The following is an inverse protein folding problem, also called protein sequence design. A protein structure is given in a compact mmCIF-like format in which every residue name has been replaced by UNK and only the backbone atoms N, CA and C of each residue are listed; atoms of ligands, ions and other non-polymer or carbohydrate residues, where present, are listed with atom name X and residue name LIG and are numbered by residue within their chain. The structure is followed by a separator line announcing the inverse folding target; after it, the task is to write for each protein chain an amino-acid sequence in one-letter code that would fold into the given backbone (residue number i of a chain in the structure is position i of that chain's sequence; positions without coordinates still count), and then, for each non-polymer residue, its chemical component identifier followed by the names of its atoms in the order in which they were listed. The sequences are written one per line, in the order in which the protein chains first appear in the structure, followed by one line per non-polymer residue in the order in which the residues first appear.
data_IF_941170759601
#
_entry.id   IF_941170759601
#
_cell.length_a   1.000
_cell.length_b   1.000
_cell.length_c   1.000
_cell.angle_alpha   90.00
_cell.angle_beta   90.00
_cell.angle_gamma   90.00
#
_symmetry.space_group_name_H-M   'P 1'
#
loop_
_entity.id
_entity.type
_entity.pdbx_description
1 polymer ?
#
# COMPACT_ATOMS: atom_id res chain seq x y z
N UNK A 1 -12.92 45.15 78.13
CA UNK A 1 -12.00 44.36 77.17
C UNK A 1 -11.31 42.41 77.40
N UNK A 2 -11.98 42.10 76.08
CA UNK A 2 -12.34 41.01 75.98
C UNK A 2 -11.98 39.57 75.97
N UNK A 3 -12.53 38.11 76.24
CA UNK A 3 -12.56 37.20 76.22
C UNK A 3 -13.55 36.74 74.58
N UNK A 4 -13.76 35.74 74.24
CA UNK A 4 -13.05 34.93 73.11
C UNK A 4 -13.80 35.22 71.87
N UNK A 5 -13.08 34.57 70.89
CA UNK A 5 -13.87 33.96 69.48
C UNK A 5 -13.68 32.54 69.45
N UNK A 6 -15.36 32.35 69.56
CA UNK A 6 -15.41 31.20 68.60
C UNK A 6 -15.98 31.16 67.20
N UNK A 7 -15.39 30.33 66.58
CA UNK A 7 -16.04 29.64 65.30
C UNK A 7 -15.27 28.93 63.90
N UNK A 8 -15.54 27.56 64.06
CA UNK A 8 -15.93 26.71 62.82
C UNK A 8 -14.78 26.47 62.45
N UNK A 9 -13.93 25.15 62.73
CA UNK A 9 -13.90 24.23 61.55
C UNK A 9 -15.00 23.73 60.62
N UNK A 10 -15.39 24.55 59.14
CA UNK A 10 -16.12 24.30 58.02
C UNK A 10 -15.78 24.78 56.82
N UNK A 11 -14.50 25.31 56.57
CA UNK A 11 -13.54 25.60 55.87
C UNK A 11 -12.53 25.03 55.18
N UNK A 12 -11.92 23.33 55.55
CA UNK A 12 -11.16 22.91 54.99
C UNK A 12 -11.14 22.03 54.30
N UNK A 13 -12.28 21.85 54.32
CA UNK A 13 -12.34 20.04 53.30
C UNK A 13 -12.64 20.39 51.79
N UNK A 14 -12.43 21.25 51.47
CA UNK A 14 -13.10 22.18 49.76
C UNK A 14 -11.89 21.76 49.10
N UNK A 15 -10.32 22.65 50.11
CA UNK A 15 -8.71 22.60 49.81
C UNK A 15 -8.28 21.43 49.33
N UNK A 16 -8.63 20.45 50.34
CA UNK A 16 -7.77 19.02 50.13
C UNK A 16 -8.64 18.39 49.12
N UNK A 17 -9.91 18.23 49.25
CA UNK A 17 -10.73 17.96 47.87
C UNK A 17 -9.96 18.22 46.66
N UNK A 18 -9.75 19.24 46.29
CA UNK A 18 -9.26 19.96 45.13
C UNK A 18 -7.76 19.33 44.98
N UNK A 19 -6.69 19.14 45.42
CA UNK A 19 -5.81 18.59 45.69
C UNK A 19 -5.51 16.97 45.64
N UNK A 20 -6.35 16.28 45.70
CA UNK A 20 -7.02 15.04 45.89
C UNK A 20 -7.41 14.58 44.44
N UNK A 21 -8.46 15.87 44.20
CA UNK A 21 -8.63 16.09 42.55
C UNK A 21 -7.73 16.13 41.42
N UNK A 22 -6.62 16.88 41.91
CA UNK A 22 -5.50 17.51 41.01
C UNK A 22 -4.65 16.52 40.64
N UNK A 23 -4.25 15.58 42.04
CA UNK A 23 -3.62 14.15 42.69
C UNK A 23 -4.27 13.11 41.40
N UNK A 24 -5.45 12.80 41.77
CA UNK A 24 -6.40 11.82 40.61
C UNK A 24 -6.30 12.17 39.05
N UNK A 25 -6.38 13.63 38.82
CA UNK A 25 -6.69 14.13 37.76
C UNK A 25 -4.88 14.14 36.46
N UNK A 26 -3.83 14.40 37.77
CA UNK A 26 -2.53 13.92 37.15
C UNK A 26 -2.36 12.97 37.26
N UNK A 27 -3.03 11.80 37.73
CA UNK A 27 -2.53 10.03 38.40
C UNK A 27 -3.23 9.47 37.14
N UNK A 28 -4.60 9.99 36.13
CA UNK A 28 -5.26 10.00 35.19
C UNK A 28 -5.06 10.17 34.30
N UNK A 29 -3.89 11.43 34.21
CA UNK A 29 -2.86 11.82 32.94
C UNK A 29 -2.11 10.93 32.85
N UNK A 30 -0.85 10.51 33.80
CA UNK A 30 -0.25 10.03 33.88
C UNK A 30 -0.19 8.07 33.53
N UNK A 31 -1.67 7.95 33.97
CA UNK A 31 -1.69 6.58 33.73
C UNK A 31 -2.25 6.55 31.65
N UNK A 32 -3.21 7.39 31.28
CA UNK A 32 -3.41 7.49 29.65
C UNK A 32 -1.67 7.96 29.10
N UNK A 33 -0.86 8.33 30.23
CA UNK A 33 0.10 9.06 29.03
C UNK A 33 1.34 7.65 29.06
N UNK A 34 0.99 6.79 30.62
CA UNK A 34 1.82 5.88 30.28
C UNK A 34 1.26 4.19 29.57
N UNK A 35 0.17 4.48 29.47
CA UNK A 35 -0.78 3.64 28.79
C UNK A 35 -0.30 3.65 27.31
N UNK A 36 -0.33 5.30 26.45
CA UNK A 36 0.31 5.56 25.41
C UNK A 36 1.59 5.16 25.40
N UNK A 37 2.74 5.31 26.31
CA UNK A 37 3.79 5.27 26.49
C UNK A 37 4.34 3.95 26.16
N UNK A 38 3.10 3.23 26.91
CA UNK A 38 3.64 1.52 26.95
C UNK A 38 3.04 1.10 25.71
N UNK A 39 2.04 1.81 25.49
CA UNK A 39 1.36 0.85 23.81
C UNK A 39 2.40 1.48 23.00
N UNK A 40 3.70 2.38 23.18
CA UNK A 40 4.71 2.19 22.06
C UNK A 40 5.57 1.32 21.86
N UNK A 41 5.62 0.57 22.72
CA UNK A 41 6.90 -0.43 23.13
C UNK A 41 6.52 -1.61 22.01
N UNK A 42 5.73 -2.29 21.33
CA UNK A 42 5.69 -3.12 20.61
C UNK A 42 4.79 -2.69 19.67
N UNK A 43 4.39 -2.66 18.81
CA UNK A 43 3.42 -2.48 17.53
C UNK A 43 3.71 -3.41 16.93
N UNK A 44 2.38 -4.39 16.59
CA UNK A 44 2.28 -5.96 16.16
C UNK A 44 0.95 -5.62 15.22
N UNK A 45 1.65 -5.93 13.87
CA UNK A 45 0.36 -6.36 12.88
C UNK A 45 -0.09 -7.86 13.17
N UNK A 46 -1.37 -8.49 13.08
CA UNK A 46 -1.98 -9.58 12.89
C UNK A 46 -2.91 -9.68 11.55
N UNK A 47 -2.41 -10.43 10.95
CA UNK A 47 -3.28 -10.07 9.46
C UNK A 47 -3.77 -11.49 9.08
N UNK A 48 -5.06 -11.40 8.73
CA UNK A 48 -5.76 -12.85 8.29
C UNK A 48 -6.40 -12.63 7.04
N UNK A 49 -6.02 -13.83 6.42
CA UNK A 49 -6.14 -13.57 4.68
C UNK A 49 -7.75 -14.64 4.61
N UNK A 50 -8.39 -13.56 5.06
CA UNK A 50 -9.95 -14.02 4.88
C UNK A 50 -10.49 -15.24 3.96
N UNK A 51 -9.88 -14.80 2.47
CA UNK A 51 -10.53 -16.43 1.53
C UNK A 51 -9.67 -17.37 1.67
N UNK A 52 -8.63 -17.85 2.88
CA UNK A 52 -7.83 -18.83 2.85
C UNK A 52 -8.39 -19.21 3.99
N UNK A 53 -8.64 -19.09 4.94
CA UNK A 53 -9.72 -18.87 6.28
C UNK A 53 -10.56 -20.56 6.14
N UNK A 54 -10.61 -21.47 6.51
CA UNK A 54 -11.52 -22.69 6.75
C UNK A 54 -12.00 -22.47 8.31
N UNK A 55 -12.29 -21.37 8.82
CA UNK A 55 -12.99 -21.89 9.82
C UNK A 55 -14.37 -21.48 9.84
N UNK A 56 -15.09 -22.60 10.04
CA UNK A 56 -16.91 -22.98 10.23
C UNK A 56 -16.83 -23.97 8.92
N UNK A 57 -15.62 -24.18 8.05
CA UNK A 57 -15.76 -25.63 7.02
C UNK A 57 -14.61 -26.58 7.91
N UNK A 58 -13.65 -26.46 8.58
CA UNK A 58 -12.79 -28.16 9.25
C UNK A 58 -12.09 -27.24 10.26
N UNK A 59 -11.47 -26.28 10.38
CA UNK A 59 -10.34 -25.89 11.92
C UNK A 59 -11.02 -25.52 12.75
N UNK A 60 -12.09 -25.18 13.37
CA UNK A 60 -12.77 -25.45 14.81
C UNK A 60 -12.17 -24.98 15.42
N UNK A 61 -12.04 -23.43 15.33
CA UNK A 61 -11.15 -21.87 15.89
C UNK A 61 -10.25 -22.74 16.66
N UNK A 62 -9.21 -23.55 15.66
CA UNK A 62 -8.35 -23.76 16.53
C UNK A 62 -7.00 -22.49 16.97
N UNK A 63 -6.72 -21.47 16.45
CA UNK A 63 -6.26 -20.23 16.79
C UNK A 63 -6.41 -19.77 17.81
N UNK A 64 -8.08 -19.53 17.99
CA UNK A 64 -8.31 -18.81 19.60
C UNK A 64 -8.01 -20.32 20.74
N UNK A 65 -8.22 -21.21 20.57
CA UNK A 65 -8.49 -22.71 21.45
C UNK A 65 -7.08 -22.42 22.16
N UNK A 66 -5.48 -22.64 20.92
CA UNK A 66 -4.45 -22.41 21.46
C UNK A 66 -3.75 -21.14 21.76
N UNK A 67 -4.25 -20.13 21.18
CA UNK A 67 -3.86 -19.17 22.09
C UNK A 67 -3.44 -19.18 23.69
N UNK A 68 -2.54 -18.54 24.27
CA UNK A 68 -1.97 -18.61 24.99
C UNK A 68 -2.78 -17.23 25.89
N UNK A 69 -3.10 -16.36 25.32
CA UNK A 69 -3.88 -14.75 26.48
C UNK A 69 -5.24 -15.23 26.24
N UNK A 70 -5.80 -15.84 25.25
CA UNK A 70 -7.16 -16.90 25.55
C UNK A 70 -7.62 -17.48 26.58
N UNK A 71 -6.24 -18.73 26.77
CA UNK A 71 -6.12 -19.21 27.94
C UNK A 71 -6.35 -19.22 29.57
N UNK A 72 -5.38 -17.81 29.06
CA UNK A 72 -5.67 -17.22 30.21
C UNK A 72 -6.88 -16.28 31.05
N UNK A 73 -7.92 -16.09 29.60
CA UNK A 73 -9.18 -15.78 30.54
C UNK A 73 -9.31 -14.25 29.50
N UNK A 74 -8.93 -13.67 28.30
CA UNK A 74 -8.54 -12.47 28.01
C UNK A 74 -8.37 -12.64 26.19
N UNK A 75 -9.61 -12.12 26.04
CA UNK A 75 -10.36 -12.62 24.18
C UNK A 75 -9.52 -12.04 23.57
N UNK A 76 -8.27 -12.35 23.52
CA UNK A 76 -7.27 -12.02 22.13
C UNK A 76 -7.46 -12.06 20.93
N UNK A 77 -8.10 -13.28 21.02
CA UNK A 77 -8.72 -14.48 19.41
C UNK A 77 -10.37 -14.17 19.72
N UNK A 78 -11.48 -13.40 18.68
CA UNK A 78 -12.52 -13.70 18.81
C UNK A 78 -12.96 -13.94 17.52
N UNK A 79 -14.12 -14.01 17.24
CA UNK A 79 -14.80 -14.55 16.22
C UNK A 79 -15.76 -13.27 15.85
N UNK A 80 -15.94 -13.31 14.59
CA UNK A 80 -16.88 -12.25 13.60
C UNK A 80 -17.80 -12.58 13.28
N UNK A 81 -18.85 -11.63 13.51
CA UNK A 81 -20.30 -12.31 12.89
C UNK A 81 -20.70 -13.33 11.71
N UNK A 82 -19.53 -13.20 11.16
CA UNK A 82 -19.16 -14.44 10.11
C UNK A 82 -18.52 -15.39 10.21
N UNK A 83 -18.49 -15.77 11.44
CA UNK A 83 -17.40 -17.06 12.37
C UNK A 83 -15.88 -17.16 11.55
N UNK A 84 -15.39 -15.55 11.27
CA UNK A 84 -14.38 -15.86 10.58
C UNK A 84 -13.48 -15.28 12.35
N UNK A 85 -11.95 -15.62 12.23
CA UNK A 85 -11.16 -14.91 13.58
C UNK A 85 -10.89 -13.86 13.65
N UNK A 86 -10.80 -12.90 14.47
CA UNK A 86 -10.37 -11.66 14.87
C UNK A 86 -9.58 -11.70 15.28
N UNK A 87 -8.01 -10.77 15.51
CA UNK A 87 -7.19 -10.91 16.70
C UNK A 87 -6.97 -9.19 16.75
N UNK A 88 -6.94 -9.26 18.64
CA UNK A 88 -6.70 -8.01 18.60
C UNK A 88 -5.49 -7.92 19.19
N UNK A 89 -4.76 -6.93 18.30
CA UNK A 89 -3.40 -6.86 18.04
C UNK A 89 -2.92 -5.93 19.75
N UNK A 90 -3.74 -5.50 20.44
CA UNK A 90 -2.85 -4.84 21.60
C UNK A 90 -2.91 -5.87 22.50
N UNK A 91 -4.12 -6.84 22.63
CA UNK A 91 -3.89 -8.12 23.38
C UNK A 91 -2.68 -9.10 23.07
N UNK A 92 -2.45 -9.33 21.44
CA UNK A 92 -1.57 -10.19 21.11
C UNK A 92 -0.22 -9.95 21.13
N UNK A 93 0.32 -11.08 22.15
CA UNK A 93 1.70 -11.03 22.43
C UNK A 93 3.09 -11.70 21.81
N UNK A 94 2.49 -11.80 20.31
CA UNK A 94 3.21 -12.15 19.41
C UNK A 94 4.01 -13.88 19.33
N UNK A 95 3.62 -14.68 20.30
CA UNK A 95 4.01 -15.80 20.19
C UNK A 95 3.87 -16.56 18.89
N UNK A 96 3.08 -16.79 17.62
CA UNK A 96 3.21 -17.16 16.73
C UNK A 96 2.43 -18.69 16.78
N UNK A 97 1.96 -18.60 17.96
CA UNK A 97 1.31 -20.49 18.09
C UNK A 97 0.49 -20.67 17.22
N UNK A 98 -0.95 -19.55 16.48
CA UNK A 98 -2.08 -19.27 15.70
C UNK A 98 -1.73 -19.40 14.74
N UNK A 99 -0.30 -18.99 14.02
CA UNK A 99 0.10 -18.80 12.78
C UNK A 99 1.06 -20.12 12.67
N UNK A 100 1.61 -20.61 13.56
CA UNK A 100 2.50 -22.13 12.94
C UNK A 100 1.45 -23.07 13.13
N UNK A 101 -0.03 -23.28 13.61
CA UNK A 101 -1.02 -24.39 14.18
C UNK A 101 -1.55 -23.89 13.13
N UNK A 102 -2.26 -22.70 12.47
CA UNK A 102 -2.97 -22.82 11.34
C UNK A 102 -2.40 -23.55 10.29
N UNK A 103 -3.77 -24.78 9.55
CA UNK A 103 -3.88 -25.68 8.70
C UNK A 103 -3.56 -24.68 7.30
N UNK A 104 -4.10 -23.99 7.43
CA UNK A 104 -4.02 -22.79 5.89
C UNK A 104 -3.08 -21.61 5.99
N UNK A 105 -2.40 -21.73 7.33
CA UNK A 105 -1.37 -20.82 7.27
C UNK A 105 -1.46 -19.14 6.85
N UNK A 106 -3.01 -19.04 6.82
CA UNK A 106 -3.93 -17.57 6.88
C UNK A 106 -3.38 -16.36 7.63
N UNK A 107 -2.83 -16.87 8.78
CA UNK A 107 -2.31 -16.03 10.25
C UNK A 107 -0.90 -15.76 9.97
N UNK A 108 -1.09 -13.94 9.71
CA UNK A 108 0.29 -13.75 9.96
C UNK A 108 0.18 -13.14 11.31
N UNK A 109 1.45 -12.73 11.92
CA UNK A 109 1.82 -12.10 13.00
C UNK A 109 3.22 -11.37 12.73
N UNK A 110 3.51 -10.00 12.85
CA UNK A 110 4.36 -9.68 12.33
C UNK A 110 4.69 -8.61 13.76
N UNK A 111 6.25 -8.71 13.90
CA UNK A 111 6.66 -7.69 14.80
C UNK A 111 6.81 -6.43 14.19
N UNK A 112 6.46 -5.42 14.02
CA UNK A 112 6.96 -4.31 13.19
C UNK A 112 8.49 -3.79 14.01
N UNK A 113 9.54 -3.30 12.61
CA UNK A 113 10.58 -2.32 13.21
C UNK A 113 10.06 -1.06 14.20
N UNK A 114 10.72 -0.99 14.68
CA UNK A 114 10.58 0.57 15.74
C UNK A 114 10.54 1.38 14.79
N UNK A 115 11.20 1.69 13.95
CA UNK A 115 11.44 2.65 12.60
C UNK A 115 9.95 2.95 11.75
N UNK A 116 9.07 1.83 12.00
CA UNK A 116 7.61 1.45 11.18
C UNK A 116 6.38 1.81 12.20
N UNK A 117 6.57 2.57 13.61
CA UNK A 117 5.62 3.03 14.44
C UNK A 117 5.08 3.76 14.28
N UNK A 118 4.52 4.71 13.15
CA UNK A 118 3.45 5.53 12.46
C UNK A 118 2.83 4.65 11.82
N UNK A 119 1.14 5.21 12.27
CA UNK A 119 0.05 4.65 11.33
C UNK A 119 0.62 4.47 10.07
N UNK A 120 -0.03 3.27 9.91
CA UNK A 120 -0.79 3.21 8.34
C UNK A 120 -1.03 4.46 7.98
N UNK A 121 -0.44 4.28 6.46
CA UNK A 121 -1.43 5.27 5.31
C UNK A 121 -2.55 4.63 4.84
N UNK A 122 -3.07 3.61 4.98
CA UNK A 122 -4.37 2.32 4.39
C UNK A 122 -4.22 1.43 5.19
N UNK A 123 -5.76 0.64 6.00
CA UNK A 123 -5.24 -0.47 6.25
C UNK A 123 -7.06 -1.03 5.56
N UNK A 124 -7.12 -2.39 4.98
CA UNK A 124 -8.15 -2.97 4.73
C UNK A 124 -9.17 -3.79 5.33
N UNK A 125 -9.23 -2.80 6.65
CA UNK A 125 -10.39 -3.20 7.90
C UNK A 125 -9.12 -4.56 8.91
N UNK A 126 -9.67 -4.36 9.60
CA UNK A 126 -9.09 -5.00 10.68
C UNK A 126 -8.73 -6.57 10.65
N UNK A 127 -7.42 -6.80 10.69
CA UNK A 127 -6.82 -7.51 10.47
C UNK A 127 -6.59 -7.69 8.59
N UNK A 128 -6.77 -6.69 7.92
CA UNK A 128 -6.01 -6.57 7.01
C UNK A 128 -4.80 -5.96 6.63
N UNK A 129 -4.63 -6.29 5.03
CA UNK A 129 -2.92 -5.65 4.81
C UNK A 129 -2.94 -4.00 4.93
N UNK A 130 -1.96 -3.46 5.33
CA UNK A 130 -1.69 -2.48 5.44
C UNK A 130 -0.16 -1.74 4.89
N UNK A 131 -0.58 -0.66 4.32
CA UNK A 131 0.10 0.46 3.74
C UNK A 131 0.81 1.40 4.81
N UNK A 132 2.15 1.70 4.44
CA UNK A 132 2.77 2.65 5.96
C UNK A 132 3.66 3.67 4.67
N UNK A 133 4.10 3.64 3.18
CA UNK A 133 4.02 4.56 2.67
C UNK A 133 4.06 4.87 1.21
N UNK A 134 3.63 5.72 0.50
CA UNK A 134 3.37 6.73 -0.47
C UNK A 134 4.60 6.30 -1.87
N UNK A 135 4.59 6.22 -2.88
CA UNK A 135 5.25 6.79 -3.62
C UNK A 135 5.21 7.95 -3.89
N UNK A 136 6.11 8.75 -4.17
CA UNK A 136 6.25 10.39 -4.27
C UNK A 136 6.65 10.46 -6.34
N UNK A 137 5.37 11.28 -6.84
CA UNK A 137 5.49 11.44 -8.17
C UNK A 137 6.54 12.50 -8.05
N UNK A 138 7.70 12.40 -9.28
CA UNK A 138 8.49 13.51 -9.71
C UNK A 138 7.78 13.78 -11.06
N UNK A 139 7.97 15.88 -10.79
CA UNK A 139 7.48 16.20 -11.93
C UNK A 139 8.54 16.30 -12.94
N UNK A 140 8.10 16.21 -14.68
CA UNK A 140 8.82 15.95 -15.68
C UNK A 140 10.03 14.80 -15.57
N UNK A 141 9.75 13.90 -14.95
CA UNK A 141 10.63 13.03 -14.53
C UNK A 141 9.31 11.61 -14.94
N UNK A 142 10.11 10.22 -14.69
CA UNK A 142 9.33 8.48 -15.03
C UNK A 142 9.92 7.96 -13.54
N UNK A 143 8.73 8.12 -12.86
CA UNK A 143 9.57 7.23 -11.36
C UNK A 143 8.82 5.86 -11.57
N UNK A 144 9.70 4.85 -11.30
CA UNK A 144 9.41 3.20 -11.06
C UNK A 144 9.34 3.14 -9.72
N UNK A 145 8.25 1.85 -9.47
CA UNK A 145 8.02 1.06 -8.81
C UNK A 145 8.32 -0.46 -8.69
N UNK A 146 9.16 -0.84 -8.07
CA UNK A 146 9.67 -2.11 -8.48
C UNK A 146 9.67 -3.07 -6.08
N UNK A 147 8.61 -4.37 -6.72
CA UNK A 147 8.77 -4.48 -5.55
C UNK A 147 7.89 -5.76 -5.60
N UNK A 148 7.96 -7.08 -5.02
CA UNK A 148 7.22 -8.35 -4.79
C UNK A 148 5.74 -8.02 -5.32
N UNK A 149 4.66 -9.13 -5.16
CA UNK A 149 3.74 -8.82 -5.51
C UNK A 149 3.22 -9.31 -3.82
N UNK A 150 1.57 -8.89 -3.41
CA UNK A 150 1.06 -8.20 -2.94
C UNK A 150 2.01 -7.56 -1.45
N UNK A 151 2.41 -6.88 -2.32
CA UNK A 151 3.18 -5.44 -1.02
C UNK A 151 2.34 -3.88 -1.09
N UNK A 152 1.40 -4.13 -2.02
CA UNK A 152 0.27 -2.91 -1.91
C UNK A 152 0.55 -2.20 -2.80
N UNK A 153 1.73 -2.20 -4.16
CA UNK A 153 1.99 -1.60 -5.00
C UNK A 153 0.61 -0.35 -5.86
N UNK A 154 -0.24 -1.05 -6.44
CA UNK A 154 -1.67 -1.21 -7.01
C UNK A 154 -2.06 -0.31 -5.78
N UNK A 155 -2.66 -0.51 -4.75
CA UNK A 155 -3.14 -0.21 -3.82
C UNK A 155 -2.42 1.10 -3.46
N UNK A 156 -1.16 1.88 -3.68
CA UNK A 156 -0.31 3.30 -3.31
C UNK A 156 -0.56 3.53 -4.65
N UNK A 157 -1.08 2.74 -5.85
CA UNK A 157 -0.70 3.94 -7.09
C UNK A 157 -2.51 4.29 -7.29
N UNK A 158 -3.41 3.45 -6.56
CA UNK A 158 -5.09 3.82 -6.76
C UNK A 158 -4.93 4.88 -5.94
N UNK A 159 -4.48 5.11 -4.30
CA UNK A 159 -3.97 6.41 -3.86
C UNK A 159 -3.56 7.60 -4.21
N UNK A 160 -3.08 7.49 -5.36
CA UNK A 160 -2.19 8.68 -5.87
C UNK A 160 -2.92 8.71 -6.82
N UNK A 161 -3.78 8.06 -7.57
CA UNK A 161 -4.97 8.50 -8.60
C UNK A 161 -6.25 9.33 -8.23
N UNK A 162 -6.32 9.11 -6.70
CA UNK A 162 -7.51 9.58 -5.77
C UNK A 162 -8.51 8.67 -6.29
N UNK A 163 -8.22 7.15 -6.66
CA UNK A 163 -9.09 6.43 -7.16
C UNK A 163 -9.57 5.52 -5.65
N UNK A 164 -8.88 5.74 -4.32
CA UNK A 164 -8.87 5.22 -3.38
C UNK A 164 -7.97 6.54 -2.31
N UNK A 165 -9.59 6.47 -1.34
CA UNK A 165 -9.24 7.10 -0.07
C UNK A 165 -8.01 6.67 0.97
N UNK A 166 -7.16 7.37 1.34
CA UNK A 166 -6.45 6.61 2.78
C UNK A 166 -7.52 6.76 3.51
N UNK A 167 -7.12 5.73 4.74
CA UNK A 167 -7.99 5.70 6.06
C UNK A 167 -6.94 6.01 7.19
N UNK A 168 -5.77 6.41 7.28
CA UNK A 168 -4.77 6.47 8.48
C UNK A 168 -4.90 5.53 9.31
N UNK A 169 -5.00 3.77 8.72
CA UNK A 169 -5.24 2.76 9.55
C UNK A 169 -6.71 3.22 11.05
N UNK A 170 -7.53 3.92 10.24
CA UNK A 170 -8.95 3.63 10.86
C UNK A 170 -9.86 3.02 10.34
N UNK A 171 -10.48 1.82 10.84
CA UNK A 171 -11.47 1.32 10.41
C UNK A 171 -12.94 2.40 9.94
N UNK A 172 -13.30 2.32 8.32
CA UNK A 172 -14.66 2.95 7.91
C UNK A 172 -14.29 4.62 8.04
N UNK A 173 -13.44 5.10 8.57
CA UNK A 173 -12.70 6.93 8.05
C UNK A 173 -12.50 7.23 6.19
N UNK A 174 -12.84 7.68 5.89
CA UNK A 174 -12.23 8.47 4.66
C UNK A 174 -10.86 9.55 5.00
N UNK A 175 -9.71 9.98 4.67
CA UNK A 175 -9.41 10.45 5.18
C UNK A 175 -9.51 12.03 3.94
N UNK A 176 -9.72 12.86 4.51
CA UNK A 176 -9.86 14.20 3.72
C UNK A 176 -8.30 14.66 3.13
N UNK A 177 -7.94 15.27 2.35
CA UNK A 177 -7.23 15.45 1.70
C UNK A 177 -6.20 16.66 2.72
N UNK A 178 -7.12 17.28 3.48
CA UNK A 178 -6.71 18.25 4.80
C UNK A 178 -5.52 16.92 5.95
N UNK A 179 -6.66 16.35 5.86
CA UNK A 179 -5.79 15.12 6.86
C UNK A 179 -4.47 14.63 6.31
N UNK A 180 -4.44 14.12 5.38
CA UNK A 180 -3.36 13.97 4.28
C UNK A 180 -1.96 15.06 4.24
N UNK A 181 -2.78 16.21 4.75
CA UNK A 181 -1.54 17.06 3.67
C UNK A 181 -0.87 17.53 5.43
N UNK A 182 -1.72 17.15 6.77
CA UNK A 182 -1.22 17.38 7.88
C UNK A 182 -0.21 16.09 8.37
N UNK A 183 -0.44 15.09 7.91
CA UNK A 183 0.35 13.29 8.01
C UNK A 183 1.69 14.04 7.34
N UNK A 184 1.41 14.37 6.01
CA UNK A 184 2.94 14.58 5.25
C UNK A 184 3.72 15.91 5.68
N UNK A 185 3.00 16.53 6.32
CA UNK A 185 3.72 17.99 6.84
C UNK A 185 5.26 18.13 6.64
N UNK A 186 5.72 19.03 5.90
CA UNK A 186 7.24 18.98 5.77
C UNK A 186 7.68 17.89 4.99
N UNK A 187 7.15 17.10 4.05
CA UNK A 187 7.57 16.21 2.90
C UNK A 187 6.90 16.82 1.85
N UNK A 188 7.80 15.87 0.24
CA UNK A 188 7.17 16.62 -0.53
C UNK A 188 5.87 15.75 -1.00
N UNK A 189 5.34 14.90 -0.23
CA UNK A 189 4.13 14.39 -0.42
C UNK A 189 3.00 15.34 -0.20
N UNK A 190 3.09 16.48 0.86
CA UNK A 190 2.74 17.68 1.25
C UNK A 190 2.01 18.47 0.07
N UNK A 191 3.36 18.62 -0.21
CA UNK A 191 3.24 20.06 -1.95
C UNK A 191 2.25 18.88 -3.26
N UNK A 192 2.55 17.45 -3.21
CA UNK A 192 1.77 16.63 -4.13
C UNK A 192 0.25 17.09 -3.54
N UNK A 193 -0.43 16.68 -2.15
CA UNK A 193 -1.61 16.78 -1.98
C UNK A 193 -2.34 17.64 -2.48
N UNK A 194 -1.70 19.01 -1.64
CA UNK A 194 -1.76 20.31 -2.09
C UNK A 194 -2.27 20.90 -3.23
N UNK A 195 -1.35 20.40 -4.39
CA UNK A 195 -1.47 20.44 -5.77
C UNK A 195 -2.92 19.68 -6.51
N UNK A 196 -3.03 18.69 -5.36
CA UNK A 196 -4.12 17.60 -6.03
C UNK A 196 -5.32 18.45 -5.95
N UNK A 197 -5.31 18.84 -4.22
CA UNK A 197 -6.39 19.74 -3.78
C UNK A 197 -6.79 20.88 -4.54
N UNK A 198 -5.85 21.68 -4.86
CA UNK A 198 -5.79 22.55 -5.90
C UNK A 198 -6.74 22.31 -7.04
N UNK A 199 -6.46 21.23 -7.94
CA UNK A 199 -6.79 20.79 -9.24
C UNK A 199 -5.41 20.79 -10.35
N UNK A 200 -4.17 21.22 -9.95
CA UNK A 200 -3.23 21.77 -10.86
C UNK A 200 -2.48 20.25 -11.23
N UNK A 201 -2.96 19.14 -10.57
CA UNK A 201 -2.61 17.90 -11.30
C UNK A 201 -3.79 17.04 -11.39
N UNK A 202 -3.95 16.85 -12.81
CA UNK A 202 -4.81 15.73 -13.23
C UNK A 202 -4.63 14.47 -13.62
N UNK A 203 -4.45 13.41 -13.03
CA UNK A 203 -4.51 12.00 -13.44
C UNK A 203 -5.22 10.89 -13.96
N UNK A 204 -4.03 10.64 -14.52
CA UNK A 204 -4.46 9.60 -15.58
C UNK A 204 -4.11 7.71 -15.37
N UNK A 205 -4.87 7.18 -15.11
CA UNK A 205 -4.79 6.20 -14.62
C UNK A 205 -5.45 4.67 -15.53
N UNK A 206 -3.94 3.97 -15.67
CA UNK A 206 -3.93 2.41 -16.44
C UNK A 206 -4.17 1.49 -15.13
N UNK A 207 -5.29 0.70 -15.07
CA UNK A 207 -5.37 -0.84 -14.40
C UNK A 207 -4.45 -1.63 -14.36
N UNK A 208 -3.63 -2.67 -13.19
CA UNK A 208 -3.12 -4.00 -13.86
C UNK A 208 -4.09 -4.85 -14.62
N UNK A 209 -5.68 -5.43 -14.65
CA UNK A 209 -6.55 -5.94 -14.70
C UNK A 209 -6.89 -5.74 -15.82
N UNK A 210 -6.40 -5.90 -17.16
CA UNK A 210 -6.64 -5.30 -18.36
C UNK A 210 -7.73 -6.42 -19.11
N UNK A 211 -7.73 -7.54 -18.31
CA UNK A 211 -9.17 -8.30 -18.66
C UNK A 211 -10.72 -8.52 -18.48
N UNK A 212 -10.29 -7.21 -17.30
CA UNK A 212 -12.00 -6.83 -16.65
C UNK A 212 -12.49 -6.01 -18.00
N UNK A 213 -11.75 -5.11 -18.75
CA UNK A 213 -12.42 -4.42 -19.57
C UNK A 213 -13.55 -4.36 -20.46
N UNK A 214 -12.98 -5.94 -21.14
CA UNK A 214 -14.64 -6.85 -22.00
C UNK A 214 -15.53 -6.69 -21.29
N UNK A 215 -15.72 -6.52 -19.72
CA UNK A 215 -16.69 -6.72 -19.02
C UNK A 215 -17.66 -5.77 -18.41
N UNK A 216 -16.80 -4.42 -18.49
CA UNK A 216 -17.35 -3.51 -17.92
C UNK A 216 -17.61 -2.53 -19.07
N UNK A 217 -16.84 -2.50 -20.41
CA UNK A 217 -16.90 -1.61 -21.71
C UNK A 217 -17.63 -2.78 -22.82
N UNK A 218 -18.31 -2.30 -23.69
CA UNK A 218 -19.24 -2.69 -24.97
C UNK A 218 -18.53 -2.05 -26.16
N UNK A 219 -18.63 -2.80 -26.78
CA UNK A 219 -18.79 -2.12 -28.47
C UNK A 219 -17.57 -2.18 -28.87
N UNK A 220 -17.35 -1.37 -30.05
CA UNK A 220 -15.75 -1.11 -31.10
C UNK A 220 -14.66 -0.10 -30.28
N UNK A 221 -13.49 -0.95 -30.76
CA UNK A 221 -12.78 0.21 -29.72
C UNK A 221 -12.80 1.30 -30.06
N UNK A 222 -12.77 2.37 -31.21
CA UNK A 222 -12.95 3.20 -31.51
C UNK A 222 -14.19 4.51 -30.71
N UNK A 223 -14.89 3.96 -30.56
CA UNK A 223 -16.12 4.17 -29.66
C UNK A 223 -15.50 4.53 -28.22
N UNK A 224 -14.94 3.96 -27.62
CA UNK A 224 -14.18 3.53 -26.43
C UNK A 224 -13.23 4.93 -26.28
N UNK A 225 -12.48 4.87 -27.23
CA UNK A 225 -11.13 5.43 -27.74
C UNK A 225 -11.32 7.26 -27.59
N UNK A 226 -12.59 7.30 -28.35
CA UNK A 226 -13.44 8.42 -28.81
C UNK A 226 -13.97 9.45 -27.24
N UNK A 227 -14.49 8.48 -26.78
CA UNK A 227 -15.47 8.98 -25.53
C UNK A 227 -14.34 9.67 -24.34
N UNK A 228 -13.21 8.76 -24.51
CA UNK A 228 -11.74 9.26 -23.89
C UNK A 228 -11.13 10.41 -24.29
N UNK A 229 -11.07 10.31 -25.58
CA UNK A 229 -10.04 11.53 -25.93
C UNK A 229 -10.35 13.20 -26.10
N UNK A 230 -9.44 13.15 -24.73
CA UNK A 230 -10.10 14.83 -24.25
C UNK A 230 -8.91 15.33 -24.99
N UNK A 231 -7.42 14.53 -25.47
CA UNK A 231 -6.27 15.58 -25.77
C UNK A 231 -6.42 15.56 -27.32
N UNK A 232 -7.24 14.92 -28.03
CA UNK A 232 -7.45 15.09 -29.59
C UNK A 232 -6.27 14.64 -30.53
N UNK A 233 -5.42 13.67 -29.99
CA UNK A 233 -4.23 12.70 -29.88
C UNK A 233 -4.63 11.31 -30.20
N UNK A 234 -6.15 10.66 -30.64
CA UNK A 234 -6.56 9.53 -30.87
C UNK A 234 -5.27 8.71 -32.28
N UNK A 235 -5.29 9.61 -33.49
CA UNK A 235 -4.54 8.59 -34.51
C UNK A 235 -3.34 9.35 -34.37
N UNK A 236 -2.71 9.60 -33.70
CA UNK A 236 -1.04 9.43 -33.65
C UNK A 236 -0.81 8.68 -32.38
N UNK A 237 -1.25 8.70 -31.42
CA UNK A 237 -1.58 7.26 -30.44
C UNK A 237 -1.77 6.13 -30.91
N UNK A 238 -2.90 5.87 -31.85
CA UNK A 238 -3.37 4.47 -32.28
C UNK A 238 -1.90 3.99 -33.42
N UNK A 239 -1.47 4.49 -34.51
CA UNK A 239 -0.24 4.59 -34.76
C UNK A 239 0.94 4.26 -33.91
N UNK A 240 1.42 5.40 -32.88
CA UNK A 240 2.35 4.82 -32.27
C UNK A 240 2.57 3.49 -31.29
N UNK A 241 1.25 2.60 -30.60
CA UNK A 241 0.90 1.54 -29.96
C UNK A 241 0.31 0.06 -31.14
N UNK A 242 0.63 0.45 -32.50
CA UNK A 242 0.19 -0.04 -33.40
C UNK A 242 -1.64 -1.11 -33.27
N UNK A 243 -2.50 0.17 -32.42
CA UNK A 243 -3.77 -0.56 -32.91
C UNK A 243 -4.70 0.09 -33.80
N UNK A 244 -4.26 0.87 -34.85
CA UNK A 244 -5.11 1.64 -36.03
C UNK A 244 -5.96 0.27 -36.41
N UNK A 245 -5.37 -0.75 -36.95
CA UNK A 245 -6.50 -1.69 -37.07
C UNK A 245 -7.20 -2.33 -36.14
N UNK A 246 -7.01 -2.31 -34.40
CA UNK A 246 -8.20 -2.20 -33.17
C UNK A 246 -9.48 -1.46 -33.39
N UNK A 247 -8.97 -0.09 -33.87
CA UNK A 247 -10.05 0.51 -33.74
C UNK A 247 -11.77 -0.07 -34.16
N UNK A 248 -11.40 -0.83 -35.36
CA UNK A 248 -13.19 -1.24 -35.78
C UNK A 248 -13.70 -2.38 -35.42
N UNK A 249 -12.08 -3.13 -34.42
CA UNK A 249 -12.53 -4.21 -33.83
C UNK A 249 -13.49 -4.00 -32.36
N UNK A 250 -14.32 -5.58 -32.17
CA UNK A 250 -14.89 -5.39 -30.98
C UNK A 250 -14.04 -5.57 -30.21
N UNK A 251 -14.40 -4.79 -28.55
CA UNK A 251 -13.37 -4.80 -27.33
C UNK A 251 -13.35 -6.43 -27.39
N UNK A 252 -14.60 -7.30 -27.03
CA UNK A 252 -14.55 -8.75 -26.31
C UNK A 252 -13.91 -9.67 -27.11
N UNK A 253 -13.50 -9.30 -28.52
CA UNK A 253 -12.81 -10.54 -29.06
C UNK A 253 -10.93 -10.22 -29.08
N UNK A 254 -10.85 -8.88 -28.00
CA UNK A 254 -9.51 -8.26 -28.41
C UNK A 254 -8.73 -9.63 -27.57
N UNK A 255 -7.53 -9.88 -27.66
CA UNK A 255 -6.32 -10.92 -26.87
C UNK A 255 -5.81 -9.74 -25.55
N UNK A 256 -5.36 -10.48 -24.48
CA UNK A 256 -4.33 -9.36 -23.11
C UNK A 256 -3.36 -8.75 -24.22
N UNK A 257 -2.96 -8.82 -25.24
CA UNK A 257 -1.65 -7.94 -25.18
C UNK A 257 -2.54 -6.69 -26.06
N UNK A 258 -3.39 -6.71 -27.17
CA UNK A 258 -3.87 -5.83 -27.35
C UNK A 258 -5.26 -4.97 -26.46
N UNK A 259 -5.45 -5.51 -25.37
CA UNK A 259 -6.55 -4.84 -24.56
C UNK A 259 -5.42 -3.82 -23.76
N UNK A 260 -4.33 -4.56 -23.28
CA UNK A 260 -2.90 -3.88 -22.97
C UNK A 260 -2.32 -2.43 -23.69
N UNK A 261 -2.60 -2.88 -24.95
CA UNK A 261 -2.21 -1.84 -26.02
C UNK A 261 -3.44 -0.67 -25.30
N UNK A 262 -4.10 -0.53 -25.79
CA UNK A 262 -5.69 0.18 -25.88
C UNK A 262 -6.00 0.51 -24.19
N UNK A 263 -5.40 -0.13 -23.46
CA UNK A 263 -5.45 0.51 -21.55
C UNK A 263 -4.65 1.73 -21.39
N UNK A 264 -3.32 1.66 -22.23
CA UNK A 264 -2.57 2.39 -22.51
C UNK A 264 -2.73 3.56 -23.44
N UNK A 265 -2.96 3.57 -24.36
CA UNK A 265 -3.64 4.44 -24.98
C UNK A 265 -5.05 4.96 -24.59
N UNK A 266 -5.82 4.78 -23.77
CA UNK A 266 -7.00 5.13 -23.19
C UNK A 266 -6.38 5.50 -21.83
N UNK A 267 -5.13 5.68 -21.16
CA UNK A 267 -4.37 6.72 -20.41
C UNK A 267 -3.87 7.92 -21.02
N UNK A 268 -3.66 7.93 -21.63
CA UNK A 268 -2.67 8.75 -22.89
C UNK A 268 -3.61 9.45 -23.49
N UNK A 269 -4.99 9.24 -23.72
CA UNK A 269 -6.07 10.32 -24.32
C UNK A 269 -6.61 11.02 -23.95
N UNK A 270 -6.15 10.97 -22.33
CA UNK A 270 -7.12 11.81 -21.33
C UNK A 270 -5.77 13.41 -21.30
N UNK A 271 -6.43 14.57 -20.89
CA UNK A 271 -5.63 15.19 -20.94
C UNK A 271 -4.99 15.49 -18.97
N UNK A 272 -4.23 15.00 -19.01
CA UNK A 272 -3.66 14.90 -17.94
C UNK A 272 -2.03 15.00 -17.59
N UNK A 273 -1.40 15.22 -16.36
CA UNK A 273 -0.77 15.86 -16.19
C UNK A 273 0.36 15.00 -15.37
N UNK A 274 -0.13 13.86 -14.86
CA UNK A 274 0.26 12.82 -14.34
C UNK A 274 -0.31 11.58 -14.84
N UNK A 275 0.57 10.98 -15.37
CA UNK A 275 -0.03 8.95 -15.89
C UNK A 275 0.83 8.31 -15.09
N UNK A 276 -0.16 7.41 -14.42
CA UNK A 276 -0.45 5.89 -13.33
C UNK A 276 -0.39 5.14 -14.54
N UNK A 277 0.48 3.93 -14.64
CA UNK A 277 0.80 2.78 -15.10
C UNK A 277 0.73 1.87 -14.18
N UNK A 278 -0.02 1.01 -14.19
CA UNK A 278 0.20 -0.12 -13.40
C UNK A 278 0.35 -1.45 -14.37
N UNK A 279 1.68 -2.15 -14.35
CA UNK A 279 2.08 -3.05 -15.20
C UNK A 279 1.70 -2.95 -16.37
N UNK A 280 2.39 -1.87 -17.15
CA UNK A 280 2.00 -1.73 -18.62
C UNK A 280 2.75 -2.89 -19.52
N UNK A 281 3.50 -3.78 -19.48
CA UNK A 281 3.82 -4.38 -20.21
C UNK A 281 4.00 -5.97 -19.80
N UNK A 282 3.11 -5.92 -19.30
CA UNK A 282 2.41 -6.97 -18.91
C UNK A 282 1.75 -8.05 -20.27
N UNK A 283 1.55 -9.11 -20.55
CA UNK A 283 0.92 -9.76 -21.36
C UNK A 283 1.63 -9.28 -23.02
N UNK A 284 2.75 -8.30 -23.50
CA UNK A 284 3.43 -7.97 -24.20
C UNK A 284 4.52 -9.06 -24.25
N UNK A 285 4.50 -8.89 -26.04
CA UNK A 285 5.56 -10.01 -26.63
C UNK A 285 7.09 -8.90 -26.56
N UNK A 286 8.37 -9.38 -26.88
CA UNK A 286 9.46 -8.36 -26.57
C UNK A 286 9.24 -7.20 -27.56
N UNK A 287 8.90 -7.47 -28.80
CA UNK A 287 8.80 -6.02 -29.95
C UNK A 287 7.60 -5.27 -29.23
N UNK A 288 6.58 -5.41 -29.06
CA UNK A 288 5.37 -4.80 -27.88
C UNK A 288 5.85 -4.32 -26.90
N UNK A 289 6.89 -4.95 -26.23
CA UNK A 289 7.15 -4.13 -25.15
C UNK A 289 8.25 -3.11 -25.17
N UNK A 290 9.67 -2.99 -25.59
CA UNK A 290 9.85 -2.14 -26.57
C UNK A 290 9.79 -1.21 -27.15
N UNK A 291 8.25 -1.20 -27.99
CA UNK A 291 7.53 -0.44 -29.11
C UNK A 291 6.87 0.44 -27.61
N UNK A 292 6.41 0.28 -26.61
CA UNK A 292 5.56 0.79 -25.51
C UNK A 292 6.27 1.38 -24.64
N UNK A 293 7.62 0.26 -24.05
CA UNK A 293 8.31 1.98 -23.30
C UNK A 293 8.83 2.74 -24.14
N UNK A 294 9.20 2.46 -25.76
CA UNK A 294 9.69 3.77 -26.60
C UNK A 294 8.05 4.86 -26.14
N UNK A 295 7.18 4.47 -26.47
CA UNK A 295 6.16 5.27 -26.63
C UNK A 295 6.34 6.38 -24.93
N UNK A 296 6.32 5.70 -23.73
CA UNK A 296 5.98 5.95 -22.86
C UNK A 296 6.92 6.75 -22.46
N UNK A 297 7.86 6.67 -22.78
CA UNK A 297 9.27 7.11 -22.31
C UNK A 297 9.56 8.34 -23.09
N UNK A 298 8.99 8.59 -24.59
CA UNK A 298 8.36 9.33 -24.88
C UNK A 298 7.42 10.54 -24.74
N UNK A 299 6.38 10.82 -24.13
CA UNK A 299 5.22 10.48 -23.78
C UNK A 299 5.46 11.96 -22.29
N UNK A 300 6.70 11.03 -22.02
CA UNK A 300 7.21 11.80 -20.05
C UNK A 300 8.03 13.56 -21.05
N UNK A 301 7.32 14.29 -20.60
CA UNK A 301 7.92 15.77 -20.51
C UNK A 301 8.13 17.08 -19.89
N UNK A 302 8.22 18.27 -19.85
CA UNK A 302 7.95 18.94 -18.80
C UNK A 302 6.68 19.81 -18.15
N UNK A 303 6.06 18.81 -19.18
CA UNK A 303 4.20 18.90 -18.24
C UNK A 303 3.57 17.83 -18.03
N UNK A 304 4.01 16.75 -18.27
CA UNK A 304 3.71 15.44 -18.38
C UNK A 304 4.74 14.37 -17.63
N UNK A 305 4.31 13.96 -16.46
CA UNK A 305 5.04 13.21 -15.20
C UNK A 305 4.53 11.73 -15.22
N UNK A 306 4.81 10.85 -15.07
CA UNK A 306 4.90 9.06 -15.31
C UNK A 306 4.99 8.53 -14.02
N UNK A 307 4.39 7.93 -13.52
CA UNK A 307 4.79 6.88 -12.55
C UNK A 307 4.15 5.58 -12.78
N UNK A 308 4.51 4.71 -13.03
CA UNK A 308 4.79 3.36 -13.39
C UNK A 308 5.46 2.58 -12.57
N UNK A 309 4.62 0.74 -11.91
CA UNK A 309 5.18 -0.30 -11.33
C UNK A 309 5.14 -1.53 -12.50
N UNK A 310 6.19 -1.79 -12.22
CA UNK A 310 7.11 -2.75 -13.22
C UNK A 310 8.06 -3.77 -12.76
N UNK A 311 8.01 -5.22 -13.49
CA UNK A 311 8.79 -6.23 -12.60
C UNK A 311 9.89 -6.41 -13.75
N UNK A 312 9.45 -6.00 -14.97
CA UNK A 312 10.43 -6.40 -16.01
C UNK A 312 11.59 -5.26 -15.41
N UNK A 313 12.96 -5.68 -14.91
CA UNK A 313 14.36 -4.69 -15.06
C UNK A 313 14.77 -4.43 -16.21
N UNK A 314 14.87 -4.89 -17.43
CA UNK A 314 15.26 -4.17 -18.38
C UNK A 314 14.24 -2.82 -18.98
N UNK A 315 12.74 -3.52 -19.01
CA UNK A 315 12.02 -2.24 -19.39
C UNK A 315 11.99 -0.88 -18.12
N UNK A 316 12.39 -1.30 -16.73
CA UNK A 316 12.32 -0.38 -15.81
C UNK A 316 13.40 0.27 -15.93
N UNK A 317 14.63 -0.79 -16.31
CA UNK A 317 15.74 0.49 -16.20
C UNK A 317 15.63 1.57 -17.71
N UNK A 318 15.21 1.04 -18.95
CA UNK A 318 14.94 1.76 -20.12
C UNK A 318 14.19 3.33 -19.36
N UNK A 319 12.71 2.71 -18.50
CA UNK A 319 11.79 3.78 -18.44
C UNK A 319 12.08 4.80 -17.56
N UNK A 320 12.63 4.31 -16.72
CA UNK A 320 12.78 5.17 -15.08
C UNK A 320 13.47 5.83 -14.85
N UNK A 321 13.53 6.87 -14.60
CA UNK A 321 14.74 7.95 -13.95
C UNK A 321 15.02 7.94 -12.74
N UNK A 322 14.05 7.55 -12.02
CA UNK A 322 13.66 7.43 -10.39
C UNK A 322 13.22 6.07 -10.10
N UNK A 323 13.37 5.41 -8.79
CA UNK A 323 12.86 4.10 -8.19
C UNK A 323 12.99 4.32 -7.35
N UNK A 324 11.75 4.10 -6.92
CA UNK A 324 11.25 3.26 -5.11
C UNK A 324 11.14 1.68 -5.72
N UNK A 325 11.69 1.56 -3.76
CA UNK A 325 11.49 -0.21 -3.57
C UNK A 325 10.45 -0.15 -2.93
N UNK A 326 9.46 -1.35 -3.34
CA UNK A 326 8.20 -1.43 -2.46
C UNK A 326 8.81 -2.61 -1.64
N UNK A 327 8.84 -2.91 -0.06
CA UNK A 327 9.49 -3.88 0.95
C UNK A 327 8.16 -4.34 1.67
N UNK A 328 8.10 -5.86 2.18
CA UNK A 328 7.60 -5.77 3.71
C UNK A 328 7.03 -7.43 3.21
N UNK A 329 6.16 -7.51 3.79
CA UNK A 329 5.59 -8.98 3.72
C UNK A 329 4.22 -9.10 2.86
N UNK A 330 4.16 -10.20 2.02
CA UNK A 330 3.27 -10.02 1.04
C UNK A 330 1.64 -9.91 1.75
N UNK A 331 0.51 -9.65 1.31
CA UNK A 331 -0.20 -9.61 1.72
C UNK A 331 -0.62 -9.25 3.41
N UNK A 332 0.45 -8.46 4.11
CA UNK A 332 0.52 -8.15 5.45
C UNK A 332 0.51 -7.09 5.50
N UNK A 333 1.92 -6.43 4.94
CA UNK A 333 2.33 -4.97 4.93
C UNK A 333 3.45 -4.51 3.71
N UNK A 334 2.79 -3.11 3.15
CA UNK A 334 4.06 -2.94 2.70
C UNK A 334 4.51 -1.78 3.02
N UNK A 335 5.83 -1.07 2.66
CA UNK A 335 6.37 0.02 2.37
C UNK A 335 7.08 0.12 1.93
N UNK A 336 6.87 1.75 0.80
CA UNK A 336 7.59 2.37 -0.15
C UNK A 336 8.83 2.51 0.21
N UNK A 337 9.86 2.44 -0.29
CA UNK A 337 11.28 2.97 0.40
C UNK A 337 11.30 4.71 0.05
N UNK A 338 12.26 5.16 0.36
CA UNK A 338 12.75 6.41 -0.36
C UNK A 338 13.35 6.12 -1.88
N UNK A 339 13.13 7.56 -2.67
CA UNK A 339 13.10 7.46 -3.77
C UNK A 339 14.88 7.44 -3.90
N UNK A 340 15.25 6.65 -5.26
CA UNK A 340 16.67 6.40 -5.72
C UNK A 340 17.13 6.70 -6.85
N UNK A 341 18.05 7.10 -7.97
CA UNK A 341 17.87 6.89 -8.98
C UNK A 341 17.94 5.42 -9.89
N UNK A 342 17.74 5.46 -11.08
CA UNK A 342 17.02 4.14 -11.39
C UNK A 342 18.55 3.29 -11.03
N UNK A 343 19.03 3.00 -11.66
CA UNK A 343 20.63 2.72 -11.49
C UNK A 343 20.76 1.88 -10.34
N UNK A 344 20.86 3.17 -9.15
CA UNK A 344 21.54 2.50 -7.92
C UNK A 344 20.02 1.61 -7.52
N UNK A 345 18.29 2.43 -7.63
CA UNK A 345 18.06 1.56 -7.67
C UNK A 345 17.34 0.14 -7.31
N UNK A 346 17.86 -0.33 -9.14
CA UNK A 346 17.92 -1.64 -9.48
C UNK A 346 19.16 -2.58 -8.69
N UNK A 347 20.02 -2.03 -8.61
CA UNK A 347 20.85 -2.31 -7.54
C UNK A 347 21.07 -2.96 -6.81
N UNK A 348 20.53 -2.08 -5.73
CA UNK A 348 19.93 -2.43 -4.19
C UNK A 348 18.64 -3.28 -3.87
N UNK A 349 17.67 -3.27 -5.09
CA UNK A 349 16.91 -4.22 -5.31
C UNK A 349 17.48 -5.38 -5.71
N UNK A 350 18.19 -5.78 -6.75
CA UNK A 350 19.10 -6.85 -6.79
C UNK A 350 19.99 -7.57 -5.63
N UNK A 351 20.56 -6.63 -4.67
CA UNK A 351 20.85 -6.75 -3.20
C UNK A 351 20.47 -7.62 -2.10
N UNK A 352 18.84 -6.85 -2.07
CA UNK A 352 18.02 -7.58 -1.28
C UNK A 352 18.30 -6.54 0.02
N UNK A 353 19.02 -5.29 -0.02
CA UNK A 353 19.13 -4.68 1.24
C UNK A 353 19.01 -3.11 1.14
N UNK A 354 18.45 -2.48 1.43
CA UNK A 354 17.96 -1.06 1.49
C UNK A 354 19.18 -0.64 3.02
N UNK A 355 20.50 0.05 2.28
CA UNK A 355 21.78 0.64 3.45
C UNK A 355 20.92 1.65 3.97
N UNK A 356 20.25 2.98 3.27
CA UNK A 356 20.24 4.05 3.85
C UNK A 356 18.94 3.76 5.03
N UNK A 357 18.06 2.68 4.65
CA UNK A 357 17.04 2.75 6.12
C UNK A 357 17.33 1.72 6.67
N UNK A 358 18.50 0.68 6.88
CA UNK A 358 18.90 -0.61 7.48
C UNK A 358 18.33 -1.91 7.74
N UNK A 359 17.40 -1.69 6.52
CA UNK A 359 16.22 -2.90 6.06
C UNK A 359 17.17 -4.17 5.11
N UNK A 360 16.82 -4.99 5.46
CA UNK A 360 16.98 -6.31 4.49
C UNK A 360 15.51 -6.81 4.10
N UNK A 361 15.15 -6.89 2.96
CA UNK A 361 14.12 -7.08 2.86
C UNK A 361 13.75 -9.18 1.82
N UNK A 362 15.20 -9.00 1.73
CA UNK A 362 15.27 -10.81 1.16
C UNK A 362 16.81 -11.12 1.51
N UNK A 363 16.92 -12.20 1.80
CA UNK A 363 18.04 -12.83 2.93
C UNK A 363 19.13 -13.02 1.83
N UNK A 364 18.88 -13.53 0.29
CA UNK A 364 19.78 -13.26 -0.85
C UNK A 364 19.61 -12.70 -1.52
N UNK A 365 20.66 -12.33 -2.55
CA UNK A 365 21.03 -10.90 -3.68
C UNK A 365 20.38 -12.34 -4.64
N UNK A 366 20.20 -11.65 -6.00
CA UNK A 366 20.13 -11.87 -6.87
C UNK A 366 21.04 -12.20 -7.85
N UNK A 367 21.87 -13.17 -8.52
CA UNK A 367 23.10 -13.39 -9.35
C UNK A 367 22.26 -14.21 -10.23
N UNK A 368 23.21 -13.50 -11.30
CA UNK A 368 22.93 -14.48 -12.84
C UNK A 368 23.64 -14.83 -12.93
N UNK A 369 23.42 -15.75 -13.32
CA UNK A 369 24.59 -16.43 -14.01
C UNK A 369 25.00 -16.93 -15.43
N UNK A 370 25.94 -17.17 -16.22
CA UNK A 370 26.11 -17.25 -17.11
C UNK A 370 26.02 -18.13 -18.35
N UNK A 371 25.41 -19.71 -17.21
CA UNK A 371 24.81 -20.62 -17.61
C UNK A 371 23.84 -20.98 -16.65
N UNK A 372 23.47 -21.66 -17.26
CA UNK A 372 21.81 -22.46 -16.25
C UNK A 372 22.92 -23.03 -15.64
N UNK A 373 22.02 -23.31 -14.03
CA UNK A 373 22.24 -24.31 -13.20
C UNK A 373 22.25 -25.63 -13.60
N UNK A 374 23.26 -26.44 -13.39
CA UNK A 374 22.97 -27.85 -13.28
C UNK A 374 21.59 -28.07 -13.09
N UNK A 375 20.57 -28.87 -12.98
CA UNK A 375 19.48 -29.08 -12.96
C UNK A 375 19.59 -30.31 -11.90
N UNK A 376 19.09 -29.56 -10.99
CA UNK A 376 18.89 -30.26 -9.42
C UNK A 376 18.24 -31.56 -9.41
N UNK A 377 19.02 -32.60 -9.30
CA UNK A 377 18.22 -33.96 -8.77
C UNK A 377 17.33 -34.19 -8.47
N UNK A 378 16.26 -34.74 -8.22
CA UNK A 378 15.48 -34.86 -6.82
C UNK A 378 16.13 -35.31 -6.31
N UNK A 379 16.29 -34.80 -4.70
CA UNK A 379 16.86 -35.35 -3.57
C UNK A 379 16.07 -36.59 -3.13
N UNK A 380 16.05 -37.68 -3.36
CA UNK A 380 16.07 -38.99 -3.28
C UNK A 380 15.70 -38.91 -1.56
N UNK A 381 14.30 -38.78 -1.11
CA UNK A 381 13.97 -38.86 0.00
C UNK A 381 13.42 -40.74 0.63
#
# INVERSE_FOLDING_TARGET
MPKPIFINLYQHKNKLSKIFNRIKQKRRIKRTFLKHFLYQQNMRIAVIERERCINGKGCSFLCGKLCPVNRQGKECIKLDEKNKPVIDESLCIGCGICTKRCPTQCIHIVNLPEQLKEKPIHRYGINGFELFSLPIPIFNSIVGIIGRNGIGKSTALQIIAGLLKPNLGIQGKEATFDELIQHFKGTEAQTFFENLKEGKIKSSFKPQQVDLIPAIEKGKVKDLLKKIDTSNRLTEIAKELDIEKLLESDIKHLSGGELQRIAIAAAFLKDANLIILDEPTSFLDIKQRLKTARFIRKECSAEKSIILVEHDLIVLDYLADYIHIAYGKPSVFGVISMLKSARAGINTYLEGYLKEENIRFRDYPIQFQERAPPKQEPTAI
#
